data_IF_999671858612
#
_entry.id   IF_999671858612
#
_cell.length_a   1.000
_cell.length_b   1.000
_cell.length_c   1.000
_cell.angle_alpha   90.00
_cell.angle_beta   90.00
_cell.angle_gamma   90.00
#
_symmetry.space_group_name_H-M   'P 1'
#
loop_
_entity.id
_entity.type
_entity.pdbx_description
1 polymer ?
#
# COMPACT_ATOMS: atom_id res chain seq x y z
N UNK A 1 28.37 13.40 -17.89
CA UNK A 1 29.29 12.57 -18.30
C UNK A 1 28.01 11.19 -18.60
N UNK A 2 27.76 10.87 -19.82
CA UNK A 2 26.46 10.23 -20.10
C UNK A 2 26.70 8.93 -19.79
N UNK A 3 25.07 8.29 -19.15
CA UNK A 3 25.19 6.87 -18.74
C UNK A 3 25.70 5.65 -19.82
N UNK A 4 25.87 6.03 -21.48
CA UNK A 4 26.09 5.44 -22.44
C UNK A 4 28.23 5.63 -22.29
N UNK A 5 28.99 6.33 -21.64
CA UNK A 5 29.68 5.80 -21.16
C UNK A 5 30.49 5.05 -20.32
N UNK A 6 29.79 4.99 -19.33
CA UNK A 6 29.87 3.84 -18.28
C UNK A 6 30.19 2.68 -18.33
N UNK A 7 30.76 2.25 -17.29
CA UNK A 7 30.99 0.66 -17.66
C UNK A 7 29.62 -0.38 -18.17
N UNK A 8 29.14 -1.20 -18.89
CA UNK A 8 28.14 -1.97 -18.94
C UNK A 8 27.28 -1.94 -17.78
N UNK A 9 28.30 -2.52 -16.74
CA UNK A 9 27.20 -3.61 -15.64
C UNK A 9 27.31 -2.54 -14.63
N UNK A 10 28.01 -1.50 -14.56
CA UNK A 10 27.61 0.01 -13.96
C UNK A 10 25.99 0.77 -14.30
N UNK A 11 25.73 0.47 -15.34
CA UNK A 11 24.56 0.84 -16.35
C UNK A 11 23.44 0.57 -15.79
N UNK A 12 22.24 1.47 -15.19
CA UNK A 12 21.05 0.66 -13.94
C UNK A 12 20.44 -0.44 -15.34
N UNK A 13 20.08 -0.21 -16.17
CA UNK A 13 19.21 -1.03 -17.25
C UNK A 13 19.70 -2.76 -17.31
N UNK A 14 21.10 -2.52 -17.36
CA UNK A 14 22.11 -3.73 -17.63
C UNK A 14 22.23 -4.22 -16.38
N UNK A 15 22.27 -3.76 -15.03
CA UNK A 15 22.51 -4.15 -13.89
C UNK A 15 21.22 -4.92 -13.41
N UNK A 16 20.16 -4.27 -13.70
CA UNK A 16 18.97 -4.87 -13.18
C UNK A 16 18.74 -6.11 -14.02
N UNK A 17 18.94 -6.02 -15.58
CA UNK A 17 18.80 -7.42 -16.54
C UNK A 17 19.91 -8.93 -16.00
N UNK A 18 20.87 -8.18 -15.48
CA UNK A 18 22.12 -9.26 -15.00
C UNK A 18 22.07 -9.72 -13.53
N UNK A 19 21.21 -9.05 -12.69
CA UNK A 19 21.86 -9.00 -11.23
C UNK A 19 19.76 -9.12 -10.52
N UNK A 20 19.20 -8.41 -11.51
CA UNK A 20 17.77 -8.37 -10.84
C UNK A 20 17.47 -6.80 -10.34
N UNK A 21 16.18 -6.54 -9.89
CA UNK A 21 16.02 -5.19 -9.35
C UNK A 21 16.47 -5.03 -7.70
N UNK A 22 16.97 -5.71 -6.76
CA UNK A 22 16.89 -5.71 -5.63
C UNK A 22 18.83 -5.26 -5.62
N UNK A 23 19.35 -5.35 -6.35
CA UNK A 23 20.51 -4.87 -6.00
C UNK A 23 20.97 -3.28 -6.83
N UNK A 24 19.41 -2.79 -6.93
CA UNK A 24 19.86 -1.43 -7.83
C UNK A 24 19.62 -0.38 -6.09
N UNK A 25 19.94 0.68 -6.12
CA UNK A 25 19.61 1.73 -5.64
C UNK A 25 18.28 2.19 -6.13
N UNK A 26 17.60 2.83 -5.40
CA UNK A 26 16.81 3.96 -5.46
C UNK A 26 16.49 5.21 -6.81
N UNK A 27 17.90 5.35 -6.56
CA UNK A 27 18.47 6.51 -7.97
C UNK A 27 18.38 5.66 -9.10
N UNK A 28 19.10 4.53 -9.11
CA UNK A 28 19.65 3.50 -10.30
C UNK A 28 17.79 2.99 -10.82
N UNK A 29 16.64 2.71 -9.90
CA UNK A 29 15.55 2.52 -10.17
C UNK A 29 14.59 3.45 -11.16
N UNK A 30 14.76 4.85 -9.79
CA UNK A 30 13.87 5.76 -10.82
C UNK A 30 15.02 6.74 -11.95
N UNK A 31 16.16 6.30 -12.10
CA UNK A 31 16.95 6.56 -13.79
C UNK A 31 16.06 5.30 -15.08
N UNK A 32 15.93 4.05 -14.30
CA UNK A 32 15.54 3.24 -15.21
C UNK A 32 13.83 4.06 -16.28
N UNK A 33 13.57 4.33 -14.83
CA UNK A 33 12.03 4.96 -14.95
C UNK A 33 11.74 6.16 -15.75
N UNK A 34 13.26 7.26 -15.73
CA UNK A 34 12.76 8.56 -15.82
C UNK A 34 13.43 8.10 -17.56
N UNK A 35 13.96 7.16 -17.72
CA UNK A 35 14.44 7.37 -19.32
C UNK A 35 15.80 8.02 -19.71
N UNK A 36 15.71 9.28 -19.23
CA UNK A 36 16.87 10.18 -19.92
C UNK A 36 16.62 11.31 -18.69
N UNK A 37 18.05 11.63 -18.37
CA UNK A 37 18.59 12.57 -17.94
C UNK A 37 17.67 13.87 -18.38
N UNK A 38 18.67 15.40 -18.05
CA UNK A 38 18.18 16.44 -18.46
C UNK A 38 19.56 17.46 -18.67
N UNK A 39 19.19 18.36 -19.68
CA UNK A 39 20.65 19.53 -20.03
C UNK A 39 22.03 19.57 -19.18
N UNK A 40 23.16 18.96 -19.04
CA UNK A 40 23.70 18.84 -18.24
C UNK A 40 23.99 17.51 -16.75
N UNK A 41 22.65 17.02 -16.75
CA UNK A 41 22.60 16.13 -16.12
C UNK A 41 22.13 14.76 -16.33
N UNK A 42 22.93 13.43 -16.26
CA UNK A 42 22.34 11.98 -16.44
C UNK A 42 21.22 11.46 -15.48
N UNK A 43 20.30 10.49 -16.22
CA UNK A 43 19.09 10.00 -15.67
C UNK A 43 19.39 9.82 -14.08
N UNK A 44 20.35 9.29 -13.66
CA UNK A 44 21.08 8.91 -12.31
C UNK A 44 21.17 9.96 -11.38
N UNK A 45 21.59 11.06 -11.83
CA UNK A 45 22.37 12.38 -11.08
C UNK A 45 20.65 13.17 -11.23
N UNK A 46 20.33 13.28 -12.14
CA UNK A 46 18.91 13.92 -11.99
C UNK A 46 17.93 13.12 -10.73
N UNK A 47 17.96 11.56 -10.98
CA UNK A 47 17.09 11.07 -9.56
C UNK A 47 17.30 11.27 -8.53
N UNK A 48 19.10 11.50 -8.46
CA UNK A 48 19.60 11.77 -7.13
C UNK A 48 18.95 13.65 -6.11
N UNK A 49 18.75 14.05 -7.26
CA UNK A 49 18.58 15.23 -6.90
C UNK A 49 17.26 15.38 -6.90
N UNK A 50 16.22 14.34 -7.43
CA UNK A 50 14.76 14.22 -7.23
C UNK A 50 14.40 13.54 -5.93
N UNK A 51 15.50 12.50 -5.35
CA UNK A 51 14.66 12.05 -4.02
C UNK A 51 15.97 12.95 -3.10
N UNK A 52 16.47 13.46 -2.96
CA UNK A 52 17.31 14.79 -2.32
C UNK A 52 15.96 15.92 -2.46
N UNK A 53 15.32 16.30 -3.72
CA UNK A 53 14.05 17.03 -3.13
C UNK A 53 12.94 16.85 -2.26
N UNK A 54 12.44 15.57 -2.57
CA UNK A 54 11.19 14.80 -2.11
C UNK A 54 11.54 14.19 -0.45
N UNK A 55 12.97 14.42 -0.33
CA UNK A 55 13.80 13.54 0.78
C UNK A 55 13.42 11.94 1.03
N UNK A 56 12.61 11.35 0.03
CA UNK A 56 12.53 9.99 -0.28
C UNK A 56 12.03 9.73 -1.39
N UNK A 57 12.09 8.40 -2.21
CA UNK A 57 10.98 7.48 -3.27
C UNK A 57 9.67 7.65 -2.76
N UNK A 58 9.43 7.00 -2.13
CA UNK A 58 8.19 7.13 -1.45
C UNK A 58 7.49 8.72 -1.29
N UNK A 59 7.51 9.63 -0.89
CA UNK A 59 7.49 10.75 -0.89
C UNK A 59 7.15 11.92 -2.35
N UNK A 60 8.31 11.02 -3.21
CA UNK A 60 7.83 11.35 -4.66
C UNK A 60 7.19 10.71 -5.54
N UNK A 61 7.04 9.57 -5.05
CA UNK A 61 5.60 8.59 -5.59
C UNK A 61 4.31 9.05 -5.61
N UNK A 62 4.15 9.35 -4.08
CA UNK A 62 3.06 9.96 -3.37
C UNK A 62 2.78 11.62 -3.51
N UNK A 63 3.55 12.11 -4.16
CA UNK A 63 3.45 13.41 -4.61
C UNK A 63 1.84 13.21 -5.24
N UNK A 64 1.06 14.88 -5.31
CA UNK A 64 0.48 15.71 -6.20
C UNK A 64 0.95 15.71 -7.58
N UNK A 65 -0.02 15.62 -8.28
CA UNK A 65 0.71 16.11 -9.90
C UNK A 65 1.46 17.67 -9.89
N UNK A 66 0.96 18.65 -8.86
CA UNK A 66 1.74 19.99 -9.14
C UNK A 66 2.86 19.85 -8.78
N UNK A 67 2.79 19.26 -7.10
CA UNK A 67 4.32 19.42 -6.42
C UNK A 67 5.43 18.68 -7.31
N UNK A 68 4.88 17.18 -7.83
CA UNK A 68 5.31 16.17 -8.88
C UNK A 68 6.32 17.65 -10.33
N UNK A 69 5.16 18.13 -11.00
CA UNK A 69 5.58 18.56 -12.08
C UNK A 69 6.11 19.91 -11.90
N UNK A 70 6.43 20.31 -10.97
CA UNK A 70 6.96 21.59 -10.15
C UNK A 70 8.72 21.04 -10.65
N UNK A 71 8.68 20.19 -10.25
CA UNK A 71 10.07 19.51 -9.93
C UNK A 71 10.90 19.43 -11.46
N UNK A 72 12.42 19.93 -11.33
CA UNK A 72 12.67 19.58 -12.49
C UNK A 72 13.21 18.42 -13.32
N UNK A 73 12.65 18.50 -14.60
CA UNK A 73 12.88 17.54 -15.76
C UNK A 73 11.51 15.87 -15.55
N UNK A 74 10.48 16.72 -14.50
CA UNK A 74 9.46 16.03 -14.45
C UNK A 74 8.16 16.89 -15.23
N UNK A 75 6.93 15.82 -15.65
CA UNK A 75 6.04 16.57 -16.00
C UNK A 75 5.16 15.75 -15.84
N UNK A 76 3.74 16.34 -16.68
CA UNK A 76 2.84 15.66 -16.67
C UNK A 76 2.71 13.76 -17.26
N UNK A 77 3.30 13.79 -18.51
CA UNK A 77 3.16 12.57 -18.94
C UNK A 77 4.05 11.73 -18.25
N UNK A 78 5.14 11.99 -17.13
CA UNK A 78 6.05 11.55 -16.23
C UNK A 78 5.48 10.88 -15.02
N UNK A 79 4.43 11.81 -14.64
CA UNK A 79 3.50 11.23 -13.70
C UNK A 79 2.15 10.62 -14.08
N UNK A 80 1.44 10.76 -15.24
CA UNK A 80 0.75 9.95 -15.75
C UNK A 80 1.45 8.19 -15.78
N UNK A 81 2.62 8.10 -16.24
CA UNK A 81 3.35 6.71 -16.42
C UNK A 81 3.45 6.44 -15.12
N UNK A 82 3.74 7.29 -13.77
CA UNK A 82 4.26 6.81 -12.70
C UNK A 82 2.70 6.31 -11.68
N UNK A 83 1.97 6.91 -11.64
CA UNK A 83 0.78 6.98 -11.34
C UNK A 83 -0.10 5.11 -11.95
N UNK A 84 0.12 5.18 -13.22
CA UNK A 84 -0.31 3.76 -13.89
C UNK A 84 0.44 2.85 -13.29
N UNK A 85 2.02 2.67 -13.38
CA UNK A 85 2.97 1.48 -12.78
C UNK A 85 2.10 1.38 -10.98
N UNK A 86 2.11 2.29 -10.48
CA UNK A 86 1.85 2.32 -9.15
C UNK A 86 0.68 0.90 -8.80
N UNK A 87 -0.48 1.88 -9.73
CA UNK A 87 -2.00 1.29 -10.11
C UNK A 87 -1.88 -0.62 -10.60
N UNK A 88 -0.65 -0.63 -11.59
CA UNK A 88 -0.69 -1.64 -12.44
C UNK A 88 -0.04 -3.05 -10.96
N UNK A 89 0.44 -2.18 -10.17
CA UNK A 89 1.29 -2.85 -8.92
C UNK A 89 0.32 -3.40 -7.61
N UNK A 90 -0.59 -2.37 -7.71
CA UNK A 90 -1.83 -2.56 -6.57
C UNK A 90 -2.85 -4.03 -6.95
N UNK A 91 -3.19 -3.91 -8.88
CA UNK A 91 -3.93 -4.53 -9.26
C UNK A 91 -3.47 -6.19 -9.42
N UNK A 92 -2.11 -5.86 -9.53
CA UNK A 92 -1.33 -7.48 -9.47
C UNK A 92 -0.80 -8.01 -8.61
N UNK A 93 -1.12 -7.71 -7.20
CA UNK A 93 -1.42 -8.08 -5.48
C UNK A 93 -2.92 -8.70 -5.47
N UNK A 94 -3.92 -7.50 -5.94
CA UNK A 94 -5.11 -7.96 -5.88
C UNK A 94 -5.71 -9.29 -6.53
N UNK A 95 -4.89 -9.43 -7.62
CA UNK A 95 -5.47 -10.40 -8.42
C UNK A 95 -4.86 -11.92 -7.68
N UNK A 96 -3.60 -11.66 -7.23
CA UNK A 96 -3.13 -13.18 -6.82
C UNK A 96 -3.65 -13.12 -5.10
N UNK A 97 -4.19 -12.50 -4.78
CA UNK A 97 -4.92 -12.67 -3.75
C UNK A 97 -6.27 -13.11 -3.86
N UNK A 98 -7.33 -12.93 -4.93
CA UNK A 98 -8.23 -13.44 -5.39
C UNK A 98 -8.23 -14.62 -6.11
N UNK A 99 -6.60 -15.08 -6.49
CA UNK A 99 -6.41 -16.63 -6.87
C UNK A 99 -6.26 -17.45 -5.94
N UNK A 100 -5.72 -16.83 -4.52
CA UNK A 100 -5.34 -16.94 -3.46
C UNK A 100 -6.45 -17.47 -2.29
N UNK A 101 -5.92 -18.37 -1.04
CA UNK A 101 -6.88 -18.40 0.12
C UNK A 101 -6.12 -16.92 1.20
N UNK A 102 -6.36 -16.14 1.80
CA UNK A 102 -6.33 -15.16 2.08
C UNK A 102 -5.33 -15.63 3.58
N UNK A 103 -5.66 -16.91 4.02
CA UNK A 103 -5.28 -17.59 5.29
C UNK A 103 -3.67 -18.25 4.74
N UNK A 104 -3.75 -18.94 3.74
CA UNK A 104 -2.89 -19.42 3.03
C UNK A 104 -1.61 -18.55 2.98
N UNK A 105 -2.17 -16.92 2.57
CA UNK A 105 -0.97 -16.41 2.39
C UNK A 105 -1.20 -15.05 3.25
N UNK A 106 -0.60 -15.20 4.26
CA UNK A 106 -0.89 -14.12 5.56
C UNK A 106 -0.17 -12.11 4.96
N UNK A 107 0.99 -13.02 4.29
CA UNK A 107 2.27 -11.95 3.83
C UNK A 107 1.23 -11.21 2.77
N UNK A 108 0.76 -11.98 2.04
CA UNK A 108 0.46 -11.23 0.86
C UNK A 108 -0.82 -10.45 0.65
N UNK A 109 -1.59 -10.68 1.74
CA UNK A 109 -3.19 -10.04 2.13
C UNK A 109 -1.94 -8.65 3.05
N UNK A 110 -0.81 -8.63 4.06
CA UNK A 110 -0.49 -7.84 4.11
C UNK A 110 -0.15 -6.68 3.39
N UNK A 111 0.90 -7.34 2.45
CA UNK A 111 1.62 -6.05 1.09
C UNK A 111 0.39 -5.77 0.50
N UNK A 112 -0.68 -6.22 0.29
CA UNK A 112 -2.28 -5.38 -0.39
C UNK A 112 -2.83 -4.67 0.46
N UNK A 113 -2.91 -4.82 1.85
CA UNK A 113 -3.62 -3.91 2.66
C UNK A 113 -2.48 -2.68 2.90
N UNK A 114 -1.27 -2.96 2.71
CA UNK A 114 -0.11 -2.11 2.87
C UNK A 114 -0.06 -1.25 1.79
N UNK A 115 -0.24 -1.74 0.43
CA UNK A 115 -0.39 -1.28 -0.74
C UNK A 115 -1.51 -0.21 -0.66
N UNK A 116 -2.68 -0.77 -1.05
CA UNK A 116 -3.93 0.39 -0.37
C UNK A 116 -4.26 1.54 0.64
N UNK A 117 -3.66 0.96 1.76
CA UNK A 117 -3.43 1.89 2.93
C UNK A 117 -2.75 2.80 3.41
N UNK A 118 -1.65 2.29 3.35
CA UNK A 118 -0.27 3.37 3.74
C UNK A 118 0.34 4.62 3.03
N UNK A 119 -0.48 4.87 2.16
CA UNK A 119 0.09 6.62 1.86
C UNK A 119 -1.75 7.24 1.65
N UNK A 120 -2.31 6.78 2.07
CA UNK A 120 -3.11 7.63 3.05
C UNK A 120 -3.16 8.65 3.34
N UNK A 121 -3.23 10.20 3.55
CA UNK A 121 -2.95 11.17 3.96
C UNK A 121 -3.68 11.43 5.41
N UNK A 122 -5.19 10.53 5.38
CA UNK A 122 -6.20 10.20 6.39
C UNK A 122 -6.17 8.95 7.12
N UNK A 123 -6.71 8.86 8.06
CA UNK A 123 -7.03 7.79 8.84
C UNK A 123 -8.44 7.00 8.02
N UNK A 124 -8.10 5.65 7.17
CA UNK A 124 -9.01 4.96 7.07
C UNK A 124 -9.16 3.46 7.27
N UNK A 125 -10.49 3.32 7.68
CA UNK A 125 -10.97 1.64 8.16
C UNK A 125 -11.61 1.70 6.90
N UNK A 126 -10.97 0.11 6.53
CA UNK A 126 -11.71 -0.29 5.85
C UNK A 126 -11.48 -2.12 6.11
N UNK A 127 -12.24 -2.77 4.84
CA UNK A 127 -12.71 -4.40 5.35
C UNK A 127 -12.26 -4.93 4.59
N UNK A 128 -11.39 -6.41 4.15
CA UNK A 128 -11.30 -7.43 3.21
C UNK A 128 -12.36 -8.71 3.49
N UNK A 129 -13.15 -8.46 2.75
CA UNK A 129 -14.65 -9.38 2.72
C UNK A 129 -14.30 -10.53 1.84
N UNK A 130 -14.47 -11.87 2.89
CA UNK A 130 -14.16 -12.96 2.32
C UNK A 130 -15.48 -14.27 2.02
N UNK A 131 -15.11 -14.99 1.31
CA UNK A 131 -15.84 -16.11 0.90
C UNK A 131 -15.65 -17.12 1.71
N UNK A 132 -16.52 -18.09 1.99
CA UNK A 132 -16.61 -19.31 3.02
C UNK A 132 -14.79 -19.90 2.59
N UNK A 133 -14.24 -20.10 1.51
CA UNK A 133 -13.23 -20.67 1.43
C UNK A 133 -11.86 -19.31 1.45
N UNK A 134 -12.20 -18.38 2.44
CA UNK A 134 -11.44 -17.30 2.11
C UNK A 134 -10.67 -16.63 1.41
N UNK A 135 -11.26 -16.54 0.02
CA UNK A 135 -10.82 -16.02 -1.10
C UNK A 135 -11.79 -14.48 -1.17
N UNK A 136 -10.81 -13.83 -1.78
CA UNK A 136 -11.07 -12.16 -1.44
C UNK A 136 -11.78 -11.73 -2.49
N UNK A 137 -13.24 -11.43 -2.08
CA UNK A 137 -14.93 -11.16 -2.82
C UNK A 137 -14.58 -9.28 -3.00
N UNK A 138 -13.83 -8.73 -2.04
CA UNK A 138 -13.61 -7.23 -2.18
C UNK A 138 -13.06 -6.46 -0.94
N UNK A 139 -12.41 -5.49 -1.17
CA UNK A 139 -12.04 -4.91 -0.19
C UNK A 139 -12.93 -3.52 -0.68
N UNK A 140 -13.24 -3.24 0.91
CA UNK A 140 -13.88 -1.83 0.74
C UNK A 140 -13.44 -0.63 1.80
N UNK A 141 -13.61 0.67 1.42
CA UNK A 141 -13.26 1.31 2.29
C UNK A 141 -14.11 1.89 3.00
N UNK A 142 -14.15 1.92 4.05
CA UNK A 142 -15.63 2.72 5.18
C UNK A 142 -16.01 3.69 5.70
N UNK A 143 -14.71 4.21 6.64
CA UNK A 143 -14.84 4.82 7.14
C UNK A 143 -13.12 5.94 7.15
N UNK A 144 -13.29 7.31 7.14
CA UNK A 144 -12.70 8.32 7.12
C UNK A 144 -12.53 9.04 8.34
N UNK A 145 -11.07 9.34 8.95
CA UNK A 145 -11.20 10.54 9.88
C UNK A 145 -10.26 9.84 10.59
N UNK A 146 -10.10 10.26 12.12
CA UNK A 146 -9.78 9.49 13.53
C UNK A 146 -10.14 8.43 14.15
N UNK A 147 -10.20 7.13 14.61
CA UNK A 147 -10.93 6.58 15.17
C UNK A 147 -11.62 7.02 16.48
N UNK A 148 -11.04 8.10 17.07
CA UNK A 148 -11.74 8.89 18.17
C UNK A 148 -12.72 10.27 17.48
N UNK A 149 -12.94 10.07 16.70
CA UNK A 149 -13.71 11.41 15.60
C UNK A 149 -14.65 10.52 15.13
N UNK A 150 -14.30 9.61 13.73
CA UNK A 150 -14.58 8.83 13.07
C UNK A 150 -15.29 7.73 13.72
N UNK A 151 -16.90 7.92 13.91
CA UNK A 151 -17.62 6.64 14.57
C UNK A 151 -17.60 5.61 14.03
N UNK A 152 -16.46 4.40 13.97
CA UNK A 152 -16.68 3.14 13.14
C UNK A 152 -18.19 2.49 13.32
N UNK A 153 -19.07 2.43 12.87
CA UNK A 153 -20.37 2.04 13.13
C UNK A 153 -20.40 0.39 13.26
N UNK A 154 -20.95 -1.13 13.71
CA UNK A 154 -20.73 -2.13 13.27
C UNK A 154 -21.64 -2.30 12.29
N UNK A 155 -22.71 -1.93 12.61
CA UNK A 155 -24.32 -2.29 12.04
C UNK A 155 -24.20 -1.77 10.02
N UNK A 156 -23.15 -1.05 9.85
CA UNK A 156 -22.22 -0.67 8.16
C UNK A 156 -21.58 -1.79 8.14
N UNK A 157 -20.88 -2.26 8.96
CA UNK A 157 -19.62 -3.51 8.50
C UNK A 157 -20.98 -4.47 8.63
N UNK A 158 -21.60 -5.14 9.54
CA UNK A 158 -22.90 -6.06 9.20
C UNK A 158 -23.50 -6.07 7.70
N UNK A 159 -23.81 -4.67 7.36
CA UNK A 159 -24.79 -4.36 5.95
C UNK A 159 -23.87 -4.79 4.82
N UNK A 160 -22.67 -4.17 4.87
CA UNK A 160 -21.73 -4.51 3.90
C UNK A 160 -21.35 -5.92 3.77
N UNK A 161 -21.15 -6.66 4.98
CA UNK A 161 -20.89 -8.13 4.93
C UNK A 161 -22.21 -8.83 4.45
N UNK A 162 -23.35 -8.26 4.93
CA UNK A 162 -24.27 -9.17 4.63
C UNK A 162 -24.60 -8.81 2.93
N UNK A 163 -24.40 -8.03 2.25
CA UNK A 163 -24.91 -7.72 1.46
C UNK A 163 -23.68 -8.20 -0.46
N UNK A 164 -22.73 -8.39 0.52
CA UNK A 164 -21.70 -8.94 -0.32
C UNK A 164 -21.97 -10.74 0.01
N UNK A 165 -22.38 -11.18 0.60
CA UNK A 165 -22.35 -12.48 0.92
C UNK A 165 -20.96 -12.97 1.92
N UNK A 166 -20.16 -12.25 1.95
CA UNK A 166 -19.23 -12.63 3.00
C UNK A 166 -19.28 -13.49 4.38
N UNK A 167 -18.43 -14.41 4.26
CA UNK A 167 -18.32 -15.72 5.84
C UNK A 167 -17.43 -15.00 6.49
N UNK A 168 -16.54 -14.54 5.74
CA UNK A 168 -15.54 -13.84 7.08
C UNK A 168 -14.67 -12.56 6.74
N UNK A 169 -14.36 -11.86 7.52
CA UNK A 169 -13.41 -10.33 6.86
C UNK A 169 -12.14 -10.34 7.79
N UNK A 170 -11.18 -9.53 7.24
CA UNK A 170 -9.69 -9.13 7.80
C UNK A 170 -10.70 -7.58 8.06
N UNK A 171 -10.20 -6.92 8.91
CA UNK A 171 -10.38 -5.67 9.50
C UNK A 171 -9.17 -5.22 9.34
N UNK A 172 -8.61 -3.96 8.70
CA UNK A 172 -7.43 -2.83 8.21
C UNK A 172 -7.77 -1.67 8.44
N UNK A 173 -6.96 -1.14 9.08
CA UNK A 173 -6.95 0.71 9.37
C UNK A 173 -5.46 1.01 9.03
N UNK A 174 -5.22 2.27 8.75
CA UNK A 174 -3.74 2.92 8.76
C UNK A 174 -3.38 4.03 9.79
N UNK A 175 -2.23 4.00 10.34
CA UNK A 175 -1.54 5.42 11.28
C UNK A 175 -1.29 6.36 10.21
N UNK A 176 -1.63 7.07 9.48
CA UNK A 176 -0.88 8.15 9.35
C UNK A 176 0.78 8.66 9.91
N UNK A 177 0.65 8.77 11.07
CA UNK A 177 1.75 9.05 11.73
C UNK A 177 2.84 8.02 11.34
N UNK A 178 2.73 6.96 10.89
CA UNK A 178 3.48 5.90 10.60
C UNK A 178 3.79 4.32 11.79
N UNK A 179 3.28 4.72 13.03
CA UNK A 179 3.41 3.84 14.26
C UNK A 179 1.94 3.17 13.98
N UNK A 180 2.08 1.71 13.75
CA UNK A 180 1.46 0.79 13.79
C UNK A 180 1.23 0.15 15.04
N UNK A 181 1.14 0.81 16.09
CA UNK A 181 0.85 0.24 17.36
C UNK A 181 -0.74 0.62 17.59
N UNK A 182 -1.54 -0.41 17.83
CA UNK A 182 -3.01 0.18 17.94
C UNK A 182 -2.90 0.73 19.18
N UNK A 183 -4.04 1.45 19.11
CA UNK A 183 -4.63 2.22 20.69
C UNK A 183 -5.89 1.27 21.14
N UNK A 184 -6.34 1.71 22.75
CA UNK A 184 -7.18 1.10 23.10
C UNK A 184 -8.41 1.12 22.25
N UNK A 185 -8.93 2.30 21.75
CA UNK A 185 -10.27 2.72 20.90
C UNK A 185 -9.89 1.46 19.43
N UNK A 186 -8.71 0.96 19.16
CA UNK A 186 -9.30 0.31 18.23
C UNK A 186 -9.56 -1.27 18.91
N UNK A 187 -8.86 -1.70 20.14
CA UNK A 187 -9.44 -2.89 20.28
C UNK A 187 -10.63 -2.82 21.13
N UNK A 188 -11.18 -1.72 21.14
CA UNK A 188 -12.77 -1.74 21.71
C UNK A 188 -13.46 -2.01 20.40
N UNK A 189 -13.43 -1.33 19.44
CA UNK A 189 -13.96 -1.22 18.22
C UNK A 189 -14.04 -2.64 17.52
N UNK A 190 -12.37 -3.43 17.44
CA UNK A 190 -12.35 -4.74 17.15
C UNK A 190 -13.57 -5.46 17.81
N UNK A 191 -13.38 -5.60 19.20
CA UNK A 191 -14.75 -6.25 20.37
C UNK A 191 -15.89 -6.32 19.43
N UNK A 192 -16.37 -4.99 19.57
CA UNK A 192 -18.05 -4.51 18.80
C UNK A 192 -18.01 -5.14 17.87
N UNK A 193 -17.10 -4.89 16.95
CA UNK A 193 -17.51 -5.31 15.47
C UNK A 193 -17.68 -7.00 15.63
N UNK A 194 -16.54 -7.73 16.22
CA UNK A 194 -16.37 -8.80 16.05
C UNK A 194 -17.81 -9.63 17.03
N UNK A 195 -18.14 -8.99 17.83
CA UNK A 195 -19.63 -9.71 18.56
C UNK A 195 -20.83 -9.46 17.53
N UNK A 196 -20.67 -8.57 17.11
CA UNK A 196 -22.08 -7.84 15.96
C UNK A 196 -21.88 -8.90 15.07
N UNK A 197 -20.58 -9.28 14.22
CA UNK A 197 -20.57 -9.86 13.26
C UNK A 197 -20.75 -11.69 13.48
N UNK A 198 -20.43 -11.94 14.54
CA UNK A 198 -20.89 -13.25 15.56
C UNK A 198 -22.38 -13.65 15.19
N UNK A 199 -22.79 -12.68 15.31
CA UNK A 199 -24.66 -12.57 15.83
C UNK A 199 -25.14 -13.59 14.21
N UNK A 200 -24.42 -12.97 13.14
CA UNK A 200 -24.96 -13.80 12.02
C UNK A 200 -24.20 -14.65 11.22
N UNK A 201 -23.05 -15.34 12.15
CA UNK A 201 -22.45 -16.45 11.75
C UNK A 201 -20.80 -15.71 10.90
N UNK A 202 -20.63 -14.79 10.63
CA UNK A 202 -19.64 -14.32 10.12
C UNK A 202 -18.42 -13.66 10.77
N UNK A 203 -17.53 -14.11 10.74
CA UNK A 203 -16.37 -14.31 11.49
C UNK A 203 -15.14 -12.75 11.18
N UNK A 204 -14.43 -12.49 12.19
CA UNK A 204 -13.39 -11.39 12.10
C UNK A 204 -12.48 -12.45 11.87
N UNK A 205 -11.18 -12.81 10.63
CA UNK A 205 -10.07 -13.38 11.31
C UNK A 205 -8.88 -12.46 11.31
N UNK A 206 -8.79 -11.51 11.49
CA UNK A 206 -7.42 -10.51 11.42
C UNK A 206 -8.12 -8.96 11.79
N UNK A 207 -7.32 -7.91 12.78
CA UNK A 207 -7.57 -6.65 12.52
C UNK A 207 -6.03 -6.22 12.24
N UNK A 208 -5.65 -5.55 10.75
CA UNK A 208 -4.08 -5.05 10.70
C UNK A 208 -4.35 -3.73 10.63
N UNK A 209 -3.14 -3.37 11.90
CA UNK A 209 -3.25 -1.48 11.68
C UNK A 209 -1.98 -1.64 10.57
N UNK A 210 -1.81 -0.71 9.83
CA UNK A 210 -0.67 -0.32 8.84
C UNK A 210 -0.39 0.92 9.20
N UNK A 211 1.13 0.70 9.42
CA UNK A 211 2.30 1.98 9.92
C UNK A 211 2.98 1.99 8.46
N UNK A 212 3.80 2.88 8.63
CA UNK A 212 5.31 3.20 7.84
C UNK A 212 6.32 1.85 7.58
N UNK A 213 5.89 0.75 6.73
CA UNK A 213 6.74 0.02 6.67
C UNK A 213 6.42 -1.44 7.61
N UNK A 214 5.44 -1.61 8.74
CA UNK A 214 5.07 -2.13 9.79
C UNK A 214 3.44 -2.12 9.80
N UNK A 215 3.38 -3.53 9.68
CA UNK A 215 2.09 -3.95 9.95
C UNK A 215 1.60 -4.65 11.60
N UNK A 216 1.12 -3.84 12.54
CA UNK A 216 0.31 -5.07 13.51
C UNK A 216 -0.95 -5.73 13.22
N UNK A 217 -0.62 -7.11 13.26
CA UNK A 217 -1.79 -8.20 13.86
C UNK A 217 -2.58 -8.00 14.65
N UNK A 218 -3.85 -8.41 14.88
CA UNK A 218 -4.49 -8.45 16.30
C UNK A 218 -4.82 -9.98 16.34
N UNK A 219 -4.84 -10.83 15.97
CA UNK A 219 -4.54 -12.40 15.67
C UNK A 219 -3.13 -12.63 16.02
N UNK A 220 -2.14 -12.76 15.45
CA UNK A 220 -0.61 -12.61 16.46
C UNK A 220 -0.38 -12.17 17.11
N UNK A 221 -0.86 -10.98 17.76
CA UNK A 221 -1.00 -10.62 19.19
C UNK A 221 -1.90 -11.62 20.13
N UNK A 222 -2.46 -12.26 19.70
CA UNK A 222 -3.83 -12.96 20.42
C UNK A 222 -5.14 -12.21 20.87
N UNK A 223 -5.28 -11.36 20.48
CA UNK A 223 -6.62 -10.44 20.53
C UNK A 223 -7.66 -10.45 19.95
N UNK A 224 -7.41 -11.42 19.20
CA UNK A 224 -9.02 -12.51 18.40
C UNK A 224 -9.31 -13.95 18.54
#
# INVERSE_FOLDING_TARGET
>A
MSIKEWPEDERPREKLLRQGPTVLSDAELLAIFLRTGVNGLSAVDLSRNLLNQFGSLRNLLGADQRAFCEAHGLGPAKYAQLQAVLEMAKRHLAEQLQRGDALTSPQLTRDYLQAQLRDRPREVFALLLLDNQHRVIQFVELFFGTIDSASVWPREIVQIALKHNAAAVILAHNHPSGVAEPSRADRQITDRITAALALIDIRVLDHLVIGDGITVSFAERGWL
#
